data_IF_174111806058
#
_entry.id   IF_174111806058
#
_cell.length_a   1.000
_cell.length_b   1.000
_cell.length_c   1.000
_cell.angle_alpha   90.00
_cell.angle_beta   90.00
_cell.angle_gamma   90.00
#
_symmetry.space_group_name_H-M   'P 1'
#
loop_
_entity.id
_entity.type
_entity.pdbx_description
1 polymer ?
#
# COMPACT_ATOMS: atom_id res chain seq x y z
N UNK A 1 14.43 -40.65 -19.49
CA UNK A 1 13.72 -40.60 -17.57
C UNK A 1 12.53 -40.04 -18.59
N UNK A 2 11.61 -40.33 -18.49
CA UNK A 2 10.00 -38.88 -19.04
C UNK A 2 9.76 -38.17 -17.85
N UNK A 3 10.00 -37.19 -17.79
CA UNK A 3 9.55 -35.84 -16.29
C UNK A 3 7.93 -36.21 -15.96
N UNK A 4 7.38 -36.99 -15.23
CA UNK A 4 6.31 -36.90 -14.60
C UNK A 4 5.98 -35.41 -14.77
N UNK A 5 4.94 -34.87 -15.60
CA UNK A 5 4.37 -33.01 -14.77
C UNK A 5 3.37 -33.18 -14.12
N UNK A 6 2.54 -34.47 -13.65
CA UNK A 6 1.62 -34.45 -13.28
C UNK A 6 1.87 -33.84 -11.49
N UNK A 7 2.97 -34.21 -10.98
CA UNK A 7 3.80 -33.65 -9.63
C UNK A 7 4.65 -32.26 -10.25
N UNK A 8 5.03 -32.69 -10.81
CA UNK A 8 6.36 -31.53 -10.95
C UNK A 8 5.88 -30.51 -11.23
N UNK A 9 4.74 -29.86 -12.16
CA UNK A 9 4.27 -28.82 -12.18
C UNK A 9 3.82 -27.85 -10.76
N UNK A 10 3.02 -29.15 -9.91
CA UNK A 10 2.59 -28.49 -8.74
C UNK A 10 3.44 -28.08 -7.96
N UNK A 11 4.98 -28.83 -8.11
CA UNK A 11 5.97 -28.35 -7.16
C UNK A 11 6.47 -27.29 -7.84
N UNK A 12 7.21 -27.35 -8.90
CA UNK A 12 7.36 -26.01 -9.15
C UNK A 12 6.04 -24.71 -8.82
N UNK A 13 5.32 -24.77 -9.46
CA UNK A 13 4.47 -23.56 -8.52
C UNK A 13 4.32 -23.20 -7.19
N UNK A 14 4.31 -23.97 -6.48
CA UNK A 14 4.53 -24.05 -4.81
C UNK A 14 5.76 -23.46 -3.92
N UNK A 15 7.03 -23.88 -5.17
CA UNK A 15 8.34 -23.69 -5.14
C UNK A 15 8.41 -21.76 -5.40
N UNK A 16 8.28 -21.69 -6.38
CA UNK A 16 7.93 -20.29 -6.55
C UNK A 16 7.02 -19.43 -5.72
N UNK A 17 5.80 -19.97 -5.08
CA UNK A 17 5.17 -19.16 -4.24
C UNK A 17 5.82 -18.77 -3.10
N UNK A 18 6.30 -19.98 -2.67
CA UNK A 18 6.97 -20.14 -1.22
C UNK A 18 8.64 -18.99 -1.22
N UNK A 19 9.13 -19.00 -2.31
CA UNK A 19 9.94 -17.84 -3.11
C UNK A 19 9.47 -16.20 -2.54
N UNK A 20 8.68 -16.42 -3.27
CA UNK A 20 7.31 -14.69 -3.63
C UNK A 20 7.36 -14.58 -2.02
N UNK A 21 6.67 -15.48 -1.13
CA UNK A 21 6.38 -15.06 0.17
C UNK A 21 7.71 -14.64 0.55
N UNK A 22 8.64 -15.56 0.48
CA UNK A 22 9.97 -14.99 1.48
C UNK A 22 10.21 -13.69 1.43
N UNK A 23 10.45 -13.01 -0.41
CA UNK A 23 10.65 -12.22 -0.93
C UNK A 23 9.78 -11.16 -0.28
N UNK A 24 8.82 -11.12 -0.49
CA UNK A 24 7.40 -10.15 -0.02
C UNK A 24 7.91 -9.80 1.99
N UNK A 25 7.72 -10.89 2.49
CA UNK A 25 8.19 -10.25 3.58
C UNK A 25 9.35 -9.60 4.01
N UNK A 26 10.48 -10.40 3.20
CA UNK A 26 11.69 -9.49 2.99
C UNK A 26 11.57 -8.34 3.33
N UNK A 27 10.73 -7.81 2.21
CA UNK A 27 10.71 -6.32 1.81
C UNK A 27 9.74 -5.48 2.91
N UNK A 28 8.63 -6.42 3.85
CA UNK A 28 7.74 -5.56 4.47
C UNK A 28 8.69 -5.41 6.02
N UNK A 29 9.67 -5.39 6.01
CA UNK A 29 11.21 -5.83 6.75
C UNK A 29 11.63 -4.11 7.04
N UNK A 30 12.10 -3.35 7.92
CA UNK A 30 13.64 -2.72 8.30
C UNK A 30 14.79 -3.32 8.03
N UNK A 31 15.18 -3.84 6.96
CA UNK A 31 16.47 -4.23 7.07
C UNK A 31 17.36 -3.33 5.95
N UNK A 32 18.29 -3.15 6.50
CA UNK A 32 19.61 -2.35 5.78
C UNK A 32 19.52 -2.89 4.40
N UNK A 33 19.43 -2.07 2.93
CA UNK A 33 19.19 -1.91 1.79
C UNK A 33 20.37 -3.42 1.19
N UNK A 34 22.04 -2.56 1.82
CA UNK A 34 22.86 -4.04 0.88
C UNK A 34 22.74 -5.40 1.89
N UNK A 35 22.24 -5.57 2.90
CA UNK A 35 21.36 -6.62 3.48
C UNK A 35 20.09 -7.26 2.96
N UNK A 36 19.39 -6.57 2.66
CA UNK A 36 18.48 -6.71 1.67
C UNK A 36 18.88 -7.51 0.40
N UNK A 37 19.44 -7.06 -0.01
CA UNK A 37 19.89 -7.21 -1.66
C UNK A 37 20.92 -8.50 -1.35
N UNK A 38 21.17 -8.66 -0.72
CA UNK A 38 22.46 -9.92 -0.22
C UNK A 38 21.70 -10.74 -0.18
N UNK A 39 20.67 -11.06 1.02
CA UNK A 39 19.55 -11.66 1.37
C UNK A 39 18.48 -12.79 0.31
N UNK A 40 17.74 -11.23 -0.89
CA UNK A 40 17.72 -11.52 -2.27
C UNK A 40 18.07 -11.83 -3.00
N UNK A 41 19.71 -12.40 -3.53
CA UNK A 41 20.71 -12.46 -4.20
C UNK A 41 20.87 -14.18 -3.86
N UNK A 42 21.05 -14.37 -2.28
CA UNK A 42 21.10 -15.83 -1.52
C UNK A 42 19.58 -16.60 -1.90
N UNK A 43 18.77 -16.12 -1.59
CA UNK A 43 16.93 -16.28 -1.65
C UNK A 43 17.08 -16.59 -3.14
N UNK A 44 17.80 -16.06 -4.82
CA UNK A 44 17.17 -16.65 -5.79
C UNK A 44 18.12 -17.58 -6.09
N UNK A 45 19.69 -17.51 -5.76
CA UNK A 45 20.69 -18.74 -5.83
C UNK A 45 20.06 -19.70 -5.28
N UNK A 46 19.28 -20.03 -3.58
CA UNK A 46 18.49 -21.23 -3.63
C UNK A 46 17.85 -21.33 -4.09
N UNK A 47 16.50 -20.40 -4.94
CA UNK A 47 15.70 -21.25 -5.75
C UNK A 47 15.96 -21.77 -7.14
N UNK A 48 16.76 -21.20 -7.62
CA UNK A 48 17.52 -21.84 -8.61
C UNK A 48 17.89 -23.16 -8.65
N UNK A 49 18.90 -23.24 -7.55
CA UNK A 49 19.75 -24.47 -6.90
C UNK A 49 18.75 -25.54 -6.39
N UNK A 50 17.48 -25.12 -5.44
CA UNK A 50 17.15 -26.49 -5.14
C UNK A 50 16.15 -27.00 -6.13
N UNK A 51 15.55 -26.22 -7.07
CA UNK A 51 14.47 -26.98 -8.52
C UNK A 51 15.89 -28.35 -8.79
N UNK A 52 16.87 -28.37 -9.79
CA UNK A 52 18.14 -29.07 -9.93
C UNK A 52 18.36 -29.88 -9.11
N UNK A 53 18.49 -29.62 -7.49
CA UNK A 53 18.73 -30.84 -6.56
C UNK A 53 17.10 -31.81 -6.25
N UNK A 54 16.29 -31.40 -6.67
CA UNK A 54 14.68 -31.99 -6.33
C UNK A 54 14.47 -33.14 -7.42
N UNK A 55 14.81 -32.63 -8.86
CA UNK A 55 15.30 -33.14 -9.53
C UNK A 55 16.12 -34.44 -9.96
N UNK A 56 17.21 -34.15 -9.08
CA UNK A 56 18.57 -34.73 -9.51
C UNK A 56 18.76 -35.90 -8.05
N UNK A 57 17.73 -36.07 -7.51
CA UNK A 57 17.52 -37.14 -6.50
C UNK A 57 16.35 -38.37 -6.94
N UNK A 58 16.06 -38.21 -8.09
CA UNK A 58 15.58 -39.90 -8.90
C UNK A 58 13.67 -39.33 -8.36
N UNK A 59 13.66 -40.90 -8.73
CA UNK A 59 12.21 -41.14 -7.80
C UNK A 59 11.70 -41.17 -6.41
N UNK A 60 10.68 -40.38 -6.31
CA UNK A 60 10.37 -40.03 -4.65
C UNK A 60 10.77 -40.76 -4.01
N UNK A 61 10.63 -42.22 -3.58
CA UNK A 61 11.07 -43.35 -3.04
C UNK A 61 11.77 -43.44 -2.72
N UNK A 62 12.75 -42.21 -3.56
CA UNK A 62 14.56 -42.65 -2.60
C UNK A 62 14.88 -41.20 -2.04
N UNK A 63 13.78 -40.37 -2.42
CA UNK A 63 14.34 -39.22 -1.40
C UNK A 63 14.21 -39.08 0.20
N UNK A 64 15.11 -38.37 0.69
CA UNK A 64 15.07 -38.56 2.28
C UNK A 64 13.97 -37.38 3.01
N UNK A 65 14.04 -37.51 3.69
CA UNK A 65 13.09 -36.65 4.96
C UNK A 65 13.66 -34.91 4.23
N UNK A 66 14.31 -34.70 4.33
CA UNK A 66 14.21 -33.01 3.97
C UNK A 66 13.98 -32.63 2.83
N UNK A 67 13.98 -33.46 1.78
CA UNK A 67 13.46 -33.36 0.42
C UNK A 67 12.42 -33.60 0.30
N UNK A 68 11.63 -35.00 0.88
CA UNK A 68 10.33 -35.27 1.16
C UNK A 68 9.42 -33.92 1.70
N UNK A 69 10.01 -33.40 2.62
CA UNK A 69 8.62 -32.61 3.59
C UNK A 69 9.51 -31.45 2.59
N UNK A 70 10.21 -30.64 1.91
CA UNK A 70 10.25 -29.31 1.42
C UNK A 70 8.94 -29.79 0.38
N UNK A 71 9.18 -31.35 -0.44
CA UNK A 71 8.22 -30.95 -1.63
C UNK A 71 6.68 -30.95 -1.17
N UNK A 72 6.86 -31.74 -0.17
CA UNK A 72 5.15 -31.89 0.79
C UNK A 72 4.65 -30.01 0.47
N UNK A 73 5.74 -29.23 1.62
CA UNK A 73 5.45 -27.92 1.31
C UNK A 73 5.19 -27.10 0.45
N UNK A 74 5.81 -27.78 -1.06
CA UNK A 74 5.90 -27.32 -2.26
C UNK A 74 4.47 -27.10 -2.97
N UNK A 75 3.67 -28.69 -2.74
CA UNK A 75 2.61 -29.22 -3.10
C UNK A 75 1.34 -28.82 -2.16
N UNK A 76 1.67 -28.34 -0.91
CA UNK A 76 0.59 -28.42 0.04
C UNK A 76 0.05 -26.88 -0.19
N UNK A 77 1.68 -25.66 -0.72
CA UNK A 77 1.62 -24.28 -1.27
C UNK A 77 0.32 -24.34 -2.28
N UNK A 78 0.64 -25.23 -3.00
CA UNK A 78 0.52 -25.01 -4.84
C UNK A 78 -1.24 -25.61 -4.95
N UNK A 79 -1.27 -26.91 -4.35
CA UNK A 79 -2.42 -27.11 -4.31
C UNK A 79 -3.53 -26.79 -3.60
N UNK A 80 -3.12 -26.15 -2.34
CA UNK A 80 -4.16 -25.87 -1.47
C UNK A 80 -4.29 -24.53 -1.04
N UNK A 81 -2.75 -24.00 -0.41
CA UNK A 81 -2.29 -22.77 0.18
C UNK A 81 -3.06 -21.18 -0.88
N UNK A 82 -2.78 -21.28 -3.01
CA UNK A 82 -2.93 -20.59 -3.36
C UNK A 82 -4.22 -20.71 -4.06
N UNK A 83 -4.87 -21.64 -4.09
CA UNK A 83 -6.41 -22.06 -4.55
C UNK A 83 -7.31 -21.38 -3.10
N UNK A 84 -6.83 -21.32 -1.68
CA UNK A 84 -7.74 -20.91 -0.69
C UNK A 84 -7.39 -19.26 -0.42
N UNK A 85 -6.82 -18.90 -0.36
CA UNK A 85 -6.41 -18.14 -1.23
C UNK A 85 -6.66 -16.37 -1.94
N UNK A 86 -6.47 -17.37 -3.15
CA UNK A 86 -7.37 -16.96 -4.29
C UNK A 86 -8.84 -17.10 -3.97
N UNK A 87 -9.50 -17.98 -3.50
CA UNK A 87 -10.77 -18.11 -3.56
C UNK A 87 -11.27 -17.02 -2.49
N UNK A 88 -10.68 -16.58 -1.26
CA UNK A 88 -11.09 -15.87 0.06
C UNK A 88 -10.84 -14.45 -0.96
N UNK A 89 -9.94 -14.46 -1.63
CA UNK A 89 -10.15 -12.84 -1.89
C UNK A 89 -10.82 -12.51 -2.89
N UNK A 90 -11.35 -13.58 -3.77
CA UNK A 90 -12.57 -13.64 -4.86
C UNK A 90 -13.76 -13.31 -4.28
N UNK A 91 -14.05 -13.87 -3.19
CA UNK A 91 -15.35 -13.56 -2.49
C UNK A 91 -14.93 -12.30 -1.62
N UNK A 92 -13.74 -11.42 -1.50
CA UNK A 92 -13.93 -10.30 -0.46
C UNK A 92 -14.49 -9.13 -1.22
N UNK A 93 -15.89 -9.11 -0.22
CA UNK A 93 -16.78 -7.70 -0.58
C UNK A 93 -16.04 -6.43 -0.07
N UNK A 94 -16.42 -5.46 -0.77
CA UNK A 94 -16.17 -4.16 -0.19
C UNK A 94 -17.00 -3.99 0.93
N UNK A 95 -16.09 -3.01 1.82
CA UNK A 95 -17.30 -3.09 3.29
C UNK A 95 -18.69 -1.90 2.51
N UNK A 96 -19.95 -2.63 3.45
CA UNK A 96 -20.64 -1.55 3.53
C UNK A 96 -20.40 -0.17 3.81
N UNK A 97 -20.96 0.74 3.09
CA UNK A 97 -21.21 1.53 3.48
C UNK A 97 -19.72 2.56 2.18
N UNK A 98 -19.26 2.00 1.79
CA UNK A 98 -18.20 2.69 0.93
C UNK A 98 -18.76 2.90 -0.48
N UNK A 99 -19.04 4.23 -0.94
CA UNK A 99 -19.70 3.97 -2.56
C UNK A 99 -18.24 4.79 -3.14
N UNK A 100 -17.79 3.84 -4.08
CA UNK A 100 -16.87 4.46 -5.05
C UNK A 100 -17.07 5.22 -6.42
N UNK A 101 -17.00 5.83 -6.77
CA UNK A 101 -17.20 6.32 -8.08
C UNK A 101 -15.70 6.80 -9.01
N UNK A 102 -15.65 6.75 -10.32
CA UNK A 102 -13.79 6.98 -10.86
C UNK A 102 -14.04 7.26 -12.33
N UNK A 103 -12.79 8.06 -12.55
CA UNK A 103 -12.68 8.60 -13.69
C UNK A 103 -11.15 8.09 -13.96
N UNK A 104 -11.38 8.20 -15.01
CA UNK A 104 -9.38 7.81 -15.67
C UNK A 104 -9.35 8.74 -16.69
N UNK A 105 -7.89 9.23 -16.55
CA UNK A 105 -6.86 10.14 -16.98
C UNK A 105 -5.94 9.58 -18.04
N UNK A 106 -6.29 9.58 -19.26
CA UNK A 106 -5.48 9.38 -20.11
C UNK A 106 -4.24 10.47 -20.66
N UNK A 107 -3.31 10.04 -19.66
CA UNK A 107 -1.98 10.85 -19.71
C UNK A 107 -1.54 10.70 -21.12
N UNK A 108 -1.73 8.97 -21.75
CA UNK A 108 -0.39 9.17 -22.61
C UNK A 108 -1.35 9.95 -24.10
N UNK A 109 -2.90 10.30 -24.02
CA UNK A 109 -3.39 10.87 -25.14
C UNK A 109 -3.58 12.12 -24.73
N UNK A 110 -3.64 12.56 -23.87
CA UNK A 110 -3.72 14.11 -23.04
C UNK A 110 -3.12 14.23 -21.89
N UNK A 111 -1.91 15.23 -22.13
CA UNK A 111 -1.47 16.14 -23.43
C UNK A 111 -0.59 15.18 -24.30
N UNK A 112 -0.37 14.10 -24.13
CA UNK A 112 0.26 13.02 -24.89
C UNK A 112 1.94 12.46 -24.19
N UNK A 113 2.04 11.58 -25.09
CA UNK A 113 3.19 10.19 -24.12
C UNK A 113 4.56 11.21 -24.44
N UNK A 114 4.95 12.29 -25.26
CA UNK A 114 6.22 12.53 -24.96
C UNK A 114 6.30 13.58 -24.02
N UNK A 115 4.73 14.20 -23.67
CA UNK A 115 4.89 15.70 -22.70
C UNK A 115 4.96 14.90 -21.08
N UNK A 116 4.75 13.42 -21.12
CA UNK A 116 4.79 13.13 -19.58
C UNK A 116 5.82 11.64 -19.66
N UNK A 117 6.33 11.52 -20.65
CA UNK A 117 7.58 10.04 -20.41
C UNK A 117 8.88 10.70 -20.33
N UNK A 118 9.61 10.54 -19.80
CA UNK A 118 10.80 11.12 -19.72
C UNK A 118 12.19 10.63 -19.87
N UNK A 119 13.42 10.92 -19.27
CA UNK A 119 14.33 10.24 -20.40
C UNK A 119 15.11 9.36 -19.32
N UNK A 120 14.65 8.54 -18.31
CA UNK A 120 14.88 7.51 -17.23
C UNK A 120 15.55 6.31 -18.03
N UNK A 121 16.18 5.85 -17.15
CA UNK A 121 16.50 4.29 -17.78
C UNK A 121 15.60 3.51 -18.02
N UNK A 122 14.53 3.41 -17.58
CA UNK A 122 13.31 2.37 -17.57
C UNK A 122 12.21 3.07 -18.28
N UNK A 123 12.04 4.26 -18.84
CA UNK A 123 10.86 4.99 -19.56
C UNK A 123 10.57 4.19 -20.55
N UNK A 124 11.07 3.44 -21.09
CA UNK A 124 10.57 2.65 -22.07
C UNK A 124 9.60 1.27 -21.78
N UNK A 125 9.00 1.10 -20.38
CA UNK A 125 7.98 0.76 -19.77
C UNK A 125 7.57 0.85 -20.01
N UNK A 126 6.72 2.49 -20.24
CA UNK A 126 5.76 3.01 -19.95
C UNK A 126 5.23 3.01 -21.74
N UNK A 127 5.97 2.49 -22.40
CA UNK A 127 5.55 1.94 -24.35
C UNK A 127 5.27 1.12 -24.25
N UNK A 128 4.83 0.07 -23.45
CA UNK A 128 4.70 -1.22 -23.40
C UNK A 128 2.97 -1.27 -23.80
N UNK A 129 3.19 -1.60 -24.55
CA UNK A 129 1.21 -2.36 -24.86
C UNK A 129 0.53 -2.76 -23.52
N UNK A 130 -0.70 -2.26 -23.40
CA UNK A 130 -1.34 -2.73 -22.10
C UNK A 130 -0.81 -2.15 -20.80
N UNK A 131 0.68 -1.29 -20.44
CA UNK A 131 1.17 -0.53 -19.34
C UNK A 131 -0.23 0.31 -18.79
N UNK A 132 -0.79 0.11 -17.80
CA UNK A 132 -1.15 1.61 -17.39
C UNK A 132 -1.11 2.52 -16.37
N UNK A 133 0.35 2.60 -16.18
CA UNK A 133 1.28 3.21 -15.57
C UNK A 133 0.97 5.02 -15.79
N UNK A 134 0.22 5.29 -16.96
CA UNK A 134 0.29 6.49 -17.69
C UNK A 134 -1.48 6.93 -17.25
N UNK A 135 -2.44 5.74 -17.05
CA UNK A 135 -3.38 5.74 -16.71
C UNK A 135 -3.62 6.51 -15.23
N UNK A 136 -4.19 7.28 -15.07
CA UNK A 136 -4.31 7.92 -13.33
C UNK A 136 -6.41 8.00 -13.20
N UNK A 137 -6.58 6.92 -12.14
CA UNK A 137 -7.67 7.05 -11.85
C UNK A 137 -8.23 7.86 -10.74
N UNK A 138 -8.83 9.08 -11.26
CA UNK A 138 -9.45 9.77 -9.69
C UNK A 138 -10.62 8.89 -9.24
N UNK A 139 -10.37 9.01 -7.88
CA UNK A 139 -11.51 8.30 -7.18
C UNK A 139 -12.17 9.09 -6.38
N UNK A 140 -13.38 8.98 -6.09
CA UNK A 140 -14.33 9.60 -5.31
C UNK A 140 -15.01 8.44 -4.59
N UNK A 141 -14.89 8.59 -3.03
CA UNK A 141 -15.70 7.41 -2.26
C UNK A 141 -16.21 8.52 -0.78
N UNK A 142 -17.56 8.00 -1.18
CA UNK A 142 -18.35 8.45 -0.21
C UNK A 142 -18.32 6.94 1.08
N UNK A 143 -17.70 7.65 2.13
CA UNK A 143 -17.02 6.73 3.52
C UNK A 143 -17.92 7.02 4.36
N UNK A 144 -18.95 5.81 4.53
CA UNK A 144 -19.68 5.84 6.30
C UNK A 144 -18.79 5.45 7.32
N UNK A 145 -18.62 6.32 8.11
CA UNK A 145 -17.39 5.31 9.42
C UNK A 145 -18.15 5.36 10.91
N UNK A 146 -18.41 4.04 11.39
CA UNK A 146 -19.34 3.96 12.69
C UNK A 146 -18.13 5.10 13.56
N UNK A 147 -18.93 5.71 14.23
CA UNK A 147 -18.71 6.93 15.56
C UNK A 147 -17.70 7.92 15.04
N UNK A 148 -18.28 8.43 13.59
CA UNK A 148 -17.74 9.76 12.95
C UNK A 148 -18.38 10.59 14.02
N UNK A 149 -17.98 11.77 14.56
CA UNK A 149 -18.96 12.97 14.84
C UNK A 149 -20.03 13.73 14.02
N UNK A 150 -21.25 14.23 14.05
CA UNK A 150 -21.97 14.58 12.99
C UNK A 150 -21.32 15.70 12.61
N UNK A 151 -20.56 16.84 13.37
CA UNK A 151 -19.65 17.40 13.02
C UNK A 151 -18.48 17.50 12.17
N UNK A 152 -18.14 16.43 11.66
CA UNK A 152 -17.28 15.87 10.61
C UNK A 152 -18.11 15.02 9.26
N UNK A 153 -18.94 15.06 9.41
CA UNK A 153 -20.29 14.67 8.22
C UNK A 153 -19.61 15.69 7.29
N UNK A 154 -19.54 15.28 6.10
CA UNK A 154 -19.00 15.67 5.06
C UNK A 154 -17.21 16.33 4.89
N UNK A 155 -16.93 15.91 6.09
CA UNK A 155 -15.50 16.29 5.86
C UNK A 155 -14.56 15.64 4.97
N UNK A 156 -13.91 16.60 3.63
CA UNK A 156 -13.66 15.81 2.96
C UNK A 156 -11.84 15.66 2.96
N UNK A 157 -11.35 14.77 2.31
CA UNK A 157 -9.52 13.97 2.54
C UNK A 157 -9.45 13.89 0.77
N UNK A 158 -8.31 14.59 0.48
CA UNK A 158 -7.62 14.01 -0.68
C UNK A 158 -6.42 12.70 -0.24
N UNK A 159 -6.09 11.85 -1.03
CA UNK A 159 -4.77 11.15 -0.30
C UNK A 159 -3.98 11.38 -1.96
N UNK A 160 -2.54 11.24 -1.82
CA UNK A 160 -2.06 11.34 -2.59
C UNK A 160 -0.93 10.65 -2.70
N UNK A 161 -0.06 9.43 -3.29
CA UNK A 161 0.74 8.63 -2.32
C UNK A 161 2.03 7.87 -3.84
N UNK A 162 2.92 7.08 -3.05
CA UNK A 162 3.80 6.81 -3.79
C UNK A 162 3.64 7.51 -5.00
N UNK A 163 4.72 8.55 -4.91
CA UNK A 163 4.82 9.45 -6.33
C UNK A 163 6.18 9.00 -6.74
N UNK A 164 6.70 8.41 -5.98
CA UNK A 164 8.36 7.70 -6.61
C UNK A 164 9.22 8.72 -7.69
N UNK A 165 9.33 10.01 -7.43
CA UNK A 165 10.07 10.74 -8.70
C UNK A 165 10.66 10.21 -9.06
N UNK A 166 11.14 10.28 -10.36
CA UNK A 166 12.33 9.76 -11.30
C UNK A 166 12.36 10.47 -12.75
N UNK A 167 13.22 10.31 -12.87
CA UNK A 167 13.36 10.61 -14.86
C UNK A 167 12.50 9.61 -15.23
N UNK A 168 12.30 8.50 -15.14
CA UNK A 168 11.34 7.77 -16.11
C UNK A 168 10.00 8.47 -16.53
N UNK A 169 9.49 9.70 -15.57
CA UNK A 169 8.38 10.63 -16.41
C UNK A 169 9.03 11.49 -15.93
N UNK A 170 8.50 12.68 -16.90
CA UNK A 170 8.71 14.08 -16.83
C UNK A 170 7.78 14.87 -15.92
N UNK A 171 8.26 15.69 -15.31
CA UNK A 171 7.82 16.17 -13.99
C UNK A 171 5.96 16.95 -13.85
N UNK A 172 5.66 17.10 -15.14
CA UNK A 172 4.87 17.68 -16.15
C UNK A 172 3.85 16.55 -15.74
N UNK A 173 4.01 14.93 -15.69
CA UNK A 173 3.27 13.64 -15.29
C UNK A 173 2.37 14.28 -14.01
N UNK A 174 3.38 14.57 -12.74
CA UNK A 174 3.12 14.70 -11.61
C UNK A 174 2.69 16.17 -11.62
N UNK A 175 2.72 17.35 -12.31
CA UNK A 175 2.26 18.52 -12.08
C UNK A 175 0.61 18.43 -12.36
N UNK A 176 -0.22 17.18 -13.87
CA UNK A 176 -0.91 17.09 -13.81
C UNK A 176 -1.73 16.87 -12.81
N UNK A 177 -1.18 15.11 -12.50
CA UNK A 177 -1.87 14.47 -11.42
C UNK A 177 -2.12 15.16 -9.93
N UNK A 178 -1.56 16.28 -9.56
CA UNK A 178 -1.22 17.06 -8.75
C UNK A 178 -2.46 18.14 -8.69
N UNK A 179 -2.16 18.41 -9.91
CA UNK A 179 -3.46 20.50 -10.27
C UNK A 179 -4.79 19.06 -10.55
N UNK A 180 -5.02 18.02 -11.02
CA UNK A 180 -6.44 17.36 -11.01
C UNK A 180 -6.68 16.76 -9.41
N UNK A 181 -5.90 16.61 -8.82
CA UNK A 181 -6.03 16.49 -7.02
C UNK A 181 -6.75 17.81 -6.76
N UNK A 182 -5.83 18.64 -7.09
CA UNK A 182 -6.45 20.02 -6.37
C UNK A 182 -7.79 20.28 -6.44
N UNK A 183 -8.11 20.22 -8.00
CA UNK A 183 -9.32 21.08 -8.33
C UNK A 183 -10.46 20.05 -7.30
N UNK A 184 -10.36 19.06 -6.04
CA UNK A 184 -11.23 18.82 -5.26
C UNK A 184 -11.38 19.54 -4.65
N UNK A 185 -10.60 20.48 -4.00
CA UNK A 185 -10.60 21.77 -2.64
C UNK A 185 -11.12 21.03 -1.23
N UNK A 186 -10.43 19.73 -1.62
CA UNK A 186 -10.94 19.29 -0.04
C UNK A 186 -9.96 19.90 0.90
N UNK A 187 -11.01 19.36 2.55
CA UNK A 187 -10.39 20.08 3.57
C UNK A 187 -9.13 19.59 3.80
N UNK A 188 -8.81 18.88 3.58
CA UNK A 188 -7.36 17.78 4.54
C UNK A 188 -6.79 17.16 2.68
N UNK A 189 -5.47 17.80 2.98
CA UNK A 189 -4.49 16.80 1.83
C UNK A 189 -3.90 15.83 2.38
N UNK A 190 -3.21 14.85 2.27
CA UNK A 190 -2.78 13.85 2.75
C UNK A 190 -1.85 13.20 1.63
N UNK A 191 -0.48 13.31 1.91
CA UNK A 191 0.88 12.49 1.27
C UNK A 191 0.85 11.11 2.56
N UNK A 192 0.74 10.16 2.44
CA UNK A 192 1.08 8.78 2.51
C UNK A 192 2.45 8.35 2.32
N UNK A 193 3.55 9.38 1.52
CA UNK A 193 5.04 8.50 1.46
C UNK A 193 5.14 7.79 0.05
N UNK A 194 6.74 7.91 0.15
CA UNK A 194 7.50 7.07 -0.98
C UNK A 194 7.21 8.39 -2.34
N UNK A 195 7.69 9.65 -1.92
CA UNK A 195 8.43 10.51 -2.81
C UNK A 195 9.28 10.72 -3.46
N UNK A 196 10.10 10.17 -2.95
CA UNK A 196 11.50 10.08 -4.29
C UNK A 196 11.76 8.28 -4.27
N UNK A 197 12.40 8.27 -5.52
CA UNK A 197 12.97 7.22 -6.47
C UNK A 197 14.89 7.87 -6.37
N UNK A 198 14.74 9.10 -6.70
CA UNK A 198 15.56 9.72 -7.48
C UNK A 198 16.43 10.99 -6.73
N UNK A 199 17.26 11.30 -6.21
CA UNK A 199 17.47 12.20 -4.79
C UNK A 199 18.03 13.57 -6.33
N UNK A 200 17.83 13.42 -7.55
CA UNK A 200 18.29 14.69 -8.12
C UNK A 200 17.11 15.61 -9.08
N UNK A 201 15.69 14.40 -8.58
CA UNK A 201 14.78 15.18 -8.76
C UNK A 201 13.87 15.70 -7.43
N UNK A 202 14.67 15.93 -6.45
CA UNK A 202 14.02 16.69 -4.97
C UNK A 202 13.57 17.97 -5.46
N UNK A 203 14.21 18.48 -6.56
CA UNK A 203 13.68 20.46 -6.70
C UNK A 203 12.25 19.75 -7.21
N UNK A 204 11.73 19.10 -7.93
CA UNK A 204 10.18 18.60 -8.08
C UNK A 204 9.40 18.50 -7.15
N UNK A 205 9.67 18.80 -5.96
CA UNK A 205 8.56 18.74 -4.72
C UNK A 205 7.53 19.34 -4.47
N UNK A 206 8.97 20.58 -4.59
CA UNK A 206 8.20 21.81 -3.68
C UNK A 206 7.14 22.45 -5.28
N UNK A 207 8.01 22.35 -6.37
CA UNK A 207 6.71 22.99 -8.03
C UNK A 207 5.71 21.84 -8.17
N UNK A 208 5.24 20.98 -7.37
CA UNK A 208 4.61 19.70 -7.68
C UNK A 208 3.41 19.76 -6.55
N UNK A 209 3.72 19.79 -5.12
CA UNK A 209 2.59 19.45 -4.08
C UNK A 209 2.93 20.70 -3.60
N UNK A 210 3.18 22.28 -3.96
CA UNK A 210 2.80 23.31 -3.38
C UNK A 210 1.99 23.82 -4.11
N UNK A 211 1.08 22.82 -5.25
CA UNK A 211 -0.40 23.24 -6.22
C UNK A 211 -1.50 22.47 -5.26
N UNK A 212 -0.76 21.61 -3.98
CA UNK A 212 -2.00 20.74 -3.26
C UNK A 212 -2.05 21.98 -1.92
N UNK A 213 -3.73 22.15 -1.66
CA UNK A 213 -3.54 23.09 -0.79
C UNK A 213 -4.77 22.59 0.13
N UNK A 214 -4.85 21.87 1.39
CA UNK A 214 -5.92 21.40 2.04
C UNK A 214 -6.54 23.32 3.25
N UNK A 215 -7.99 23.08 3.03
CA UNK A 215 -8.92 24.36 3.51
C UNK A 215 -8.35 23.94 5.04
N UNK A 216 -7.95 23.10 5.90
CA UNK A 216 -7.92 22.64 7.31
C UNK A 216 -6.05 22.18 7.14
N UNK A 217 -5.52 22.16 5.66
CA UNK A 217 -4.33 21.96 6.21
C UNK A 217 -3.81 20.97 5.06
N UNK A 218 -2.35 20.48 4.82
CA UNK A 218 -2.39 19.48 4.26
C UNK A 218 -0.48 18.87 5.16
N UNK A 219 -0.97 17.01 5.15
CA UNK A 219 0.29 16.57 6.03
C UNK A 219 0.94 16.02 5.28
N UNK A 220 1.58 14.91 6.00
CA UNK A 220 2.70 14.17 5.18
C UNK A 220 3.62 13.41 6.11
N UNK A 221 3.38 11.69 5.25
CA UNK A 221 4.85 11.23 5.84
C UNK A 221 5.89 10.80 5.00
N UNK A 222 6.47 10.07 5.16
CA UNK A 222 7.43 9.86 4.11
C UNK A 222 7.45 8.07 4.36
N UNK A 223 8.14 7.42 3.08
CA UNK A 223 7.79 5.70 2.70
C UNK A 223 9.52 5.55 3.19
N UNK A 224 9.03 4.28 2.59
CA UNK A 224 10.51 3.47 2.82
C UNK A 224 11.36 3.71 1.82
N UNK A 225 11.51 4.29 0.54
CA UNK A 225 12.27 4.79 -0.45
C UNK A 225 13.17 5.77 0.24
N UNK A 226 12.16 6.63 0.56
CA UNK A 226 12.57 8.28 1.31
C UNK A 226 13.17 7.96 2.56
N UNK A 227 12.93 6.80 3.77
CA UNK A 227 13.67 6.80 4.77
C UNK A 227 15.69 5.83 4.14
N UNK A 228 15.27 5.20 3.02
CA UNK A 228 16.54 4.77 2.11
C UNK A 228 17.60 5.83 1.43
N UNK A 229 16.81 6.95 0.92
CA UNK A 229 17.47 7.84 0.25
C UNK A 229 18.44 9.18 1.07
N UNK A 230 17.80 10.00 1.49
CA UNK A 230 18.01 11.38 2.34
C UNK A 230 16.67 11.86 2.73
N UNK A 231 15.92 11.51 3.85
CA UNK A 231 14.85 11.62 4.44
C UNK A 231 14.36 12.94 5.35
N UNK A 232 16.01 13.50 5.59
CA UNK A 232 16.06 15.07 5.94
C UNK A 232 15.84 16.21 4.79
N UNK A 233 16.16 15.91 3.81
CA UNK A 233 16.09 16.83 2.88
C UNK A 233 14.66 16.33 2.19
N UNK A 234 14.16 15.23 1.68
CA UNK A 234 12.63 15.47 1.49
C UNK A 234 11.56 15.86 2.37
N UNK A 235 11.81 15.80 3.99
CA UNK A 235 10.87 16.36 4.36
C UNK A 235 11.23 17.78 4.51
N UNK A 236 12.33 18.58 4.40
CA UNK A 236 12.35 19.87 4.09
C UNK A 236 11.63 20.04 3.42
N UNK A 237 11.78 19.30 1.84
CA UNK A 237 11.09 19.94 0.36
C UNK A 237 9.59 19.79 1.03
N UNK A 238 9.07 18.87 1.44
CA UNK A 238 7.71 18.93 2.12
C UNK A 238 7.49 20.14 2.60
N UNK A 239 8.15 20.31 3.48
CA UNK A 239 7.88 21.46 4.11
C UNK A 239 7.85 22.90 3.50
N UNK A 240 8.65 22.96 2.43
CA UNK A 240 8.84 24.23 1.95
C UNK A 240 7.50 24.39 0.79
N UNK A 241 6.78 22.71 0.24
CA UNK A 241 5.32 22.80 -0.07
C UNK A 241 4.34 23.04 0.65
N UNK A 242 4.60 23.46 1.78
CA UNK A 242 3.32 23.81 2.77
C UNK A 242 2.99 22.40 3.57
N UNK A 243 3.22 21.20 3.65
CA UNK A 243 3.43 20.48 4.11
C UNK A 243 3.51 19.86 5.76
N UNK A 244 2.76 19.59 6.51
CA UNK A 244 3.05 19.17 8.05
C UNK A 244 3.39 18.30 8.46
N UNK A 245 4.70 17.94 8.90
CA UNK A 245 4.97 16.37 8.94
C UNK A 245 4.66 15.64 9.76
N UNK A 246 4.06 14.79 9.77
CA UNK A 246 3.30 13.82 10.99
C UNK A 246 4.12 12.65 11.23
N UNK A 247 5.58 12.67 10.84
CA UNK A 247 6.08 11.43 10.76
C UNK A 247 6.46 10.86 12.68
N UNK A 248 5.97 9.79 13.23
CA UNK A 248 5.76 9.78 14.83
C UNK A 248 5.23 10.26 15.51
N UNK A 249 4.13 11.16 14.87
CA UNK A 249 3.39 12.04 15.83
C UNK A 249 2.14 12.32 15.38
N UNK A 250 1.34 13.22 15.83
CA UNK A 250 -0.04 13.62 15.54
C UNK A 250 -0.73 14.79 16.31
N UNK A 251 -1.60 15.35 15.35
CA UNK A 251 -1.44 16.90 15.51
C UNK A 251 -3.49 16.67 16.14
N UNK A 252 -3.87 17.86 16.53
CA UNK A 252 -5.32 17.81 17.37
C UNK A 252 -6.42 19.15 16.01
N UNK A 253 -6.74 18.71 15.61
CA UNK A 253 -7.67 19.93 14.69
C UNK A 253 -9.24 19.96 15.21
N UNK A 254 -9.14 20.99 15.60
CA UNK A 254 -10.73 21.44 15.90
C UNK A 254 -11.84 21.85 15.38
N UNK A 255 -12.87 20.97 14.76
CA UNK A 255 -13.55 21.35 13.74
C UNK A 255 -15.55 21.26 14.04
N UNK A 256 -16.06 22.20 14.17
CA UNK A 256 -16.62 22.15 14.41
C UNK A 256 -17.12 21.89 15.85
N UNK A 257 -16.56 22.41 16.71
CA UNK A 257 -16.67 21.49 18.43
C UNK A 257 -16.37 20.37 18.56
N UNK A 258 -15.68 19.15 17.36
CA UNK A 258 -15.71 17.57 17.78
C UNK A 258 -14.49 18.32 17.13
N UNK A 259 -13.02 17.07 17.93
CA UNK A 259 -11.68 17.10 18.06
C UNK A 259 -11.25 16.07 17.07
N UNK A 260 -10.73 15.90 16.14
CA UNK A 260 -10.27 15.14 14.86
C UNK A 260 -8.51 15.06 15.26
N UNK A 261 -8.15 13.63 15.46
CA UNK A 261 -6.60 13.83 16.34
C UNK A 261 -5.75 13.17 14.73
N UNK A 262 -5.01 13.74 14.30
CA UNK A 262 -4.74 13.22 12.84
C UNK A 262 -3.26 12.66 12.79
N UNK A 263 -3.22 11.66 12.76
CA UNK A 263 -1.43 11.07 12.79
C UNK A 263 -0.55 10.55 11.91
N UNK A 264 0.51 9.86 12.33
CA UNK A 264 1.13 9.87 10.74
C UNK A 264 2.28 8.85 11.40
N UNK A 265 2.96 7.60 10.65
CA UNK A 265 3.67 6.60 10.81
C UNK A 265 4.07 6.16 9.46
N UNK A 266 5.64 5.67 9.54
CA UNK A 266 6.20 5.07 8.42
C UNK A 266 6.61 4.13 9.14
N UNK A 267 6.22 3.25 10.07
CA UNK A 267 6.81 2.51 10.41
C UNK A 267 6.52 1.12 9.80
N UNK A 268 7.48 0.19 9.76
CA UNK A 268 9.28 -0.30 10.63
C UNK A 268 10.17 0.78 10.40
N UNK A 269 10.16 1.48 9.01
CA UNK A 269 11.56 2.13 8.37
C UNK A 269 11.61 3.45 9.19
N UNK A 270 10.65 4.36 9.37
CA UNK A 270 10.24 5.61 10.49
C UNK A 270 9.88 5.27 12.09
N UNK A 271 9.77 6.63 12.68
CA UNK A 271 9.44 5.94 13.81
C UNK A 271 7.93 5.80 14.46
N UNK A 272 7.41 4.46 15.09
CA UNK A 272 5.78 4.49 15.35
C UNK A 272 5.51 5.53 16.48
N UNK A 273 3.79 5.70 15.94
CA UNK A 273 3.16 6.85 16.55
C UNK A 273 2.59 6.45 18.45
N UNK A 274 2.39 6.86 18.57
CA UNK A 274 1.88 6.77 19.81
C UNK A 274 0.59 6.99 19.63
N UNK A 275 -0.80 5.61 19.15
CA UNK A 275 -1.63 5.48 18.94
C UNK A 275 -2.94 6.01 20.58
N UNK A 276 -2.14 5.33 21.59
CA UNK A 276 -3.01 5.58 22.79
C UNK A 276 -3.04 7.01 23.32
N UNK A 277 -2.18 7.99 22.74
CA UNK A 277 -1.89 9.47 23.20
C UNK A 277 -2.97 10.13 22.20
N UNK A 278 -3.57 9.52 21.20
CA UNK A 278 -5.00 9.85 20.38
C UNK A 278 -5.99 9.48 21.01
N UNK A 279 -6.20 9.03 21.85
CA UNK A 279 -7.59 8.75 22.38
C UNK A 279 -8.38 9.67 22.94
N UNK A 280 -7.65 10.76 22.99
CA UNK A 280 -8.00 12.02 23.79
C UNK A 280 -9.08 12.68 22.53
N UNK A 281 -9.29 12.30 21.46
CA UNK A 281 -10.13 13.43 20.32
C UNK A 281 -11.31 11.99 20.16
N UNK A 282 -12.33 12.97 19.33
CA UNK A 282 -13.45 12.40 19.05
C UNK A 282 -13.21 11.09 18.10
N UNK A 283 -12.31 11.71 16.98
CA UNK A 283 -12.01 10.85 15.37
C UNK A 283 -11.03 10.99 15.87
N UNK A 284 -10.24 9.50 14.52
CA UNK A 284 -8.80 9.28 14.71
C UNK A 284 -8.48 9.04 13.85
N UNK A 285 -8.02 9.88 12.79
CA UNK A 285 -7.16 9.42 11.23
C UNK A 285 -6.00 9.12 11.21
N UNK A 286 -5.22 8.34 10.85
CA UNK A 286 -3.81 7.58 10.64
C UNK A 286 -3.74 7.47 9.42
N UNK A 287 -2.21 8.45 8.61
CA UNK A 287 -1.54 8.39 7.72
C UNK A 287 -0.73 7.25 8.14
N UNK A 288 -0.64 5.87 7.63
CA UNK A 288 0.35 5.00 7.75
C UNK A 288 1.05 4.50 6.03
N UNK A 289 2.23 4.59 6.15
CA UNK A 289 3.02 4.39 4.62
C UNK A 289 2.34 2.65 4.01
N UNK A 290 2.68 2.16 5.57
CA UNK A 290 2.50 0.55 4.92
C UNK A 290 1.17 0.23 5.54
N UNK A 291 -0.03 -0.65 4.84
CA UNK A 291 -1.00 -1.24 5.53
C UNK A 291 -1.12 -2.01 6.84
N UNK A 292 0.49 -2.68 7.13
CA UNK A 292 1.02 -3.53 8.11
C UNK A 292 0.90 -2.91 9.14
N UNK A 293 0.55 -1.58 9.96
CA UNK A 293 0.14 -0.77 10.91
C UNK A 293 -1.05 -1.14 10.96
N UNK A 294 -2.36 -0.92 10.10
CA UNK A 294 -3.71 -1.26 10.42
C UNK A 294 -4.00 -2.34 11.77
N UNK A 295 -3.56 -3.87 12.02
CA UNK A 295 -4.09 -3.79 13.33
C UNK A 295 -3.59 -3.42 14.25
N UNK A 296 -2.56 -2.50 14.66
CA UNK A 296 -2.34 -1.79 15.30
C UNK A 296 -3.22 -0.64 16.01
N UNK A 297 -2.92 -0.15 14.69
CA UNK A 297 -4.10 1.26 14.85
C UNK A 297 -5.64 0.69 15.46
N UNK A 298 -5.81 -0.39 14.52
CA UNK A 298 -7.06 -0.81 15.21
C UNK A 298 -7.70 -1.15 16.57
N UNK A 299 -6.79 -1.99 16.66
CA UNK A 299 -6.29 -2.59 18.37
C UNK A 299 -6.08 -1.34 19.49
N UNK A 300 -5.76 -0.23 18.59
CA UNK A 300 -5.74 0.80 19.51
C UNK A 300 -6.98 2.02 19.25
N UNK A 301 -7.80 1.31 18.75
CA UNK A 301 -9.22 2.08 18.55
C UNK A 301 -9.14 3.45 17.28
N UNK A 302 -8.62 3.06 16.80
CA UNK A 302 -8.12 4.18 15.14
C UNK A 302 -9.37 4.16 14.52
N UNK A 303 -9.84 4.96 14.29
CA UNK A 303 -11.44 5.17 13.38
C UNK A 303 -11.24 4.29 11.67
N UNK A 304 -9.92 5.05 11.17
CA UNK A 304 -9.81 5.48 9.69
C UNK A 304 -8.03 5.26 9.38
N UNK A 305 -7.79 4.04 8.86
CA UNK A 305 -6.00 4.24 8.42
C UNK A 305 -6.06 4.17 6.52
N UNK A 306 -5.40 5.54 6.56
CA UNK A 306 -4.77 5.76 4.93
C UNK A 306 -3.51 5.48 4.60
N UNK A 307 -3.19 3.99 3.91
CA UNK A 307 -1.95 3.74 3.25
C UNK A 307 -2.25 3.80 1.98
N UNK A 308 -0.87 3.53 1.72
CA UNK A 308 -0.18 3.46 0.52
C UNK A 308 0.77 2.40 0.06
N UNK A 309 2.01 2.29 -0.58
CA UNK A 309 3.39 0.89 -0.36
C UNK A 309 3.22 0.02 -1.37
N UNK A 310 1.83 -0.33 -1.22
CA UNK A 310 1.61 -1.75 -1.77
C UNK A 310 1.12 -1.74 -3.74
N UNK A 311 1.05 -0.76 -3.85
CA UNK A 311 0.98 -0.44 -5.53
C UNK A 311 0.04 -0.75 -6.18
N UNK A 312 -0.87 -1.72 -5.48
CA UNK A 312 -1.95 -2.82 -5.81
C UNK A 312 -1.13 -3.55 -6.24
N UNK A 313 -0.09 -4.04 -6.21
CA UNK A 313 1.19 -4.82 -6.35
C UNK A 313 1.22 -4.95 -8.02
N UNK A 314 1.38 -3.86 -8.38
CA UNK A 314 1.88 -3.47 -9.61
C UNK A 314 1.28 -4.10 -10.86
N UNK A 315 2.05 -5.46 -10.97
CA UNK A 315 1.17 -6.51 -11.72
C UNK A 315 0.22 -7.57 -10.94
N UNK A 316 -0.30 -7.85 -11.83
CA UNK A 316 -1.63 -8.53 -11.41
C UNK A 316 -2.23 -9.25 -12.08
N UNK A 317 -2.34 -10.51 -12.17
CA UNK A 317 -3.35 -11.69 -12.78
C UNK A 317 -4.33 -11.72 -12.72
N UNK A 318 -5.42 -11.87 -13.63
CA UNK A 318 -6.46 -12.27 -13.62
C UNK A 318 -7.08 -13.26 -12.44
N UNK A 319 -8.12 -13.20 -11.86
CA UNK A 319 -8.59 -13.86 -10.39
C UNK A 319 -7.42 -14.16 -9.23
N UNK A 320 -5.91 -14.72 -9.61
CA UNK A 320 -4.79 -14.42 -8.42
C UNK A 320 -4.78 -13.10 -8.09
N UNK A 321 -4.57 -12.21 -8.91
CA UNK A 321 -4.79 -10.96 -8.21
C UNK A 321 -2.54 -11.09 -8.65
N UNK A 322 -2.29 -10.14 -7.06
CA UNK A 322 -0.81 -9.47 -7.23
C UNK A 322 0.20 -10.45 -7.31
N UNK A 323 1.00 -10.60 -7.84
CA UNK A 323 2.32 -11.17 -7.89
C UNK A 323 3.21 -10.93 -6.47
N UNK A 324 3.51 -9.58 -6.67
CA UNK A 324 4.40 -9.22 -5.29
C UNK A 324 3.76 -8.24 -4.50
N UNK A 325 3.90 -9.11 -3.59
CA UNK A 325 3.21 -7.52 -2.58
C UNK A 325 4.17 -7.31 -1.28
N UNK A 326 5.09 -6.54 -1.06
CA UNK A 326 6.22 -6.00 -0.08
C UNK A 326 5.31 -5.86 1.60
N UNK A 327 4.71 -6.62 1.80
CA UNK A 327 3.81 -6.42 3.00
C UNK A 327 3.62 -7.93 3.85
N UNK A 328 4.03 -8.04 5.43
CA UNK A 328 4.08 -9.10 6.21
C UNK A 328 2.64 -9.67 6.22
N UNK A 329 1.60 -9.10 5.42
CA UNK A 329 -0.38 -9.75 4.98
C UNK A 329 0.18 -10.17 3.83
N UNK A 330 1.20 -10.04 3.46
CA UNK A 330 1.33 -10.58 2.01
C UNK A 330 -0.24 -9.93 0.93
N UNK A 331 -1.29 -10.69 0.22
CA UNK A 331 -1.88 -10.10 -0.51
C UNK A 331 -3.17 -9.76 0.31
N UNK A 332 -3.11 -9.87 1.49
CA UNK A 332 -4.68 -9.78 2.39
C UNK A 332 -4.94 -8.40 2.44
N UNK A 333 -4.04 -7.09 2.03
CA UNK A 333 -4.28 -6.10 2.47
C UNK A 333 -3.91 -4.99 0.93
N UNK A 334 -4.13 -5.71 -0.14
CA UNK A 334 -3.90 -5.36 -1.61
C UNK A 334 -3.86 -4.41 -2.06
N UNK A 335 -4.98 -3.96 -1.83
CA UNK A 335 -5.18 -2.61 -2.63
C UNK A 335 -7.31 -2.18 -1.68
N UNK A 336 -7.33 -1.01 -2.28
CA UNK A 336 -9.14 -0.61 -1.66
C UNK A 336 -8.92 -0.35 -0.06
N UNK A 337 -10.42 -1.56 -0.08
CA UNK A 337 -10.94 -1.05 1.64
C UNK A 337 -10.93 -2.04 2.07
N UNK A 338 -10.53 -2.35 3.89
CA UNK A 338 -10.84 -3.16 4.93
C UNK A 338 -11.05 -2.93 5.79
N UNK A 339 -12.03 -3.61 6.53
CA UNK A 339 -12.41 -3.49 8.26
C UNK A 339 -11.98 -4.05 8.88
N UNK A 340 -11.70 -3.92 10.04
CA UNK A 340 -11.84 -4.44 11.36
C UNK A 340 -12.75 -5.71 11.82
N UNK A 341 -12.44 -6.92 12.55
CA UNK A 341 -13.72 -7.54 12.86
C UNK A 341 -14.66 -7.06 13.71
N UNK A 342 -14.68 -6.01 14.55
CA UNK A 342 -15.75 -5.61 15.13
C UNK A 342 -16.45 -4.16 14.43
N UNK A 343 -15.73 -3.82 13.03
CA UNK A 343 -16.22 -2.87 12.06
C UNK A 343 -16.08 -1.75 12.68
N UNK A 344 -15.05 -1.77 13.78
CA UNK A 344 -15.08 -0.12 14.33
C UNK A 344 -14.29 0.84 13.86
N UNK A 345 -13.09 -0.17 13.00
CA UNK A 345 -11.70 0.24 11.98
C UNK A 345 -12.12 0.42 10.06
N UNK A 346 -11.35 1.45 9.97
CA UNK A 346 -11.59 1.32 8.62
C UNK A 346 -9.91 1.67 7.71
N UNK A 347 -9.49 0.45 7.03
CA UNK A 347 -8.31 0.89 6.15
C UNK A 347 -8.64 0.84 4.81
N UNK A 348 -7.76 2.50 4.37
CA UNK A 348 -7.63 2.25 2.89
C UNK A 348 -6.54 2.18 1.92
N UNK A 349 -6.33 0.97 1.34
CA UNK A 349 -5.20 0.93 0.52
C UNK A 349 -4.92 1.56 -0.99
N UNK A 350 -4.24 2.93 -1.13
CA UNK A 350 -4.13 3.15 -2.35
C UNK A 350 -3.53 2.50 -3.67
N UNK A 351 -3.49 2.52 -4.22
CA UNK A 351 -2.75 1.92 -5.67
C UNK A 351 -1.93 3.14 -6.04
N UNK A 352 -1.60 3.80 -5.18
CA UNK A 352 -0.50 5.17 -5.81
C UNK A 352 -0.19 5.39 -7.18
N UNK A 353 0.75 6.50 -7.40
CA UNK A 353 0.70 7.34 -8.95
C UNK A 353 1.57 6.80 -9.34
N UNK A 354 2.97 6.81 -8.62
CA UNK A 354 4.16 6.15 -9.64
C UNK A 354 4.89 4.84 -9.23
N UNK A 355 5.85 4.71 -9.38
CA UNK A 355 6.43 3.28 -8.79
C UNK A 355 7.75 3.25 -9.18
N UNK A 356 8.77 2.63 -8.53
CA UNK A 356 10.08 2.26 -9.19
C UNK A 356 10.52 2.28 -10.55
N UNK A 357 9.89 1.19 -10.98
CA UNK A 357 9.86 0.61 -11.97
C UNK A 357 8.27 0.66 -12.45
N UNK A 358 7.98 1.92 -13.83
CA UNK A 358 6.86 2.44 -14.38
C UNK A 358 6.29 1.18 -15.11
N UNK A 359 5.73 0.34 -14.38
CA UNK A 359 5.10 -1.11 -15.51
C UNK A 359 3.79 -1.70 -14.15
N UNK A 360 2.92 -1.40 -14.81
CA UNK A 360 1.35 -1.46 -14.35
C UNK A 360 0.78 -2.53 -15.12
N UNK A 361 0.53 -3.67 -14.54
CA UNK A 361 -0.69 -4.38 -15.24
C UNK A 361 -2.13 -5.20 -14.74
N UNK A 362 -3.25 -4.83 -14.78
CA UNK A 362 -3.91 -5.23 -13.72
C UNK A 362 -4.29 -4.24 -12.28
N UNK A 363 -3.08 -3.37 -12.39
CA UNK A 363 -3.22 -2.00 -11.31
C UNK A 363 -3.44 -0.66 -12.21
N UNK A 364 -4.21 0.16 -11.27
CA UNK A 364 -4.14 1.25 -11.90
C UNK A 364 -3.58 2.54 -11.43
N UNK A 365 -2.79 3.25 -11.70
CA UNK A 365 -1.96 4.38 -10.55
C UNK A 365 -3.53 5.17 -10.06
N UNK A 366 -3.49 5.91 -9.16
CA UNK A 366 -4.63 6.42 -8.28
C UNK A 366 -4.36 7.57 -7.45
N UNK A 367 -5.53 8.51 -7.62
CA UNK A 367 -5.47 9.68 -7.11
C UNK A 367 -7.08 9.80 -5.73
N UNK A 368 -7.08 9.73 -4.48
CA UNK A 368 -8.29 9.32 -4.15
C UNK A 368 -8.93 10.39 -3.73
N UNK A 369 -9.77 11.13 -3.79
CA UNK A 369 -10.76 12.19 -2.74
C UNK A 369 -11.82 10.67 -1.74
N UNK A 370 -12.19 11.25 -0.62
CA UNK A 370 -12.89 11.14 0.38
C UNK A 370 -13.83 11.83 0.71
N UNK A 371 -15.01 11.03 0.89
CA UNK A 371 -15.96 12.74 2.11
C UNK A 371 -16.57 11.53 2.77
N UNK A 372 -16.12 11.75 3.97
CA UNK A 372 -16.68 11.41 5.46
C UNK A 372 -17.91 11.51 5.57
N UNK A 373 -18.75 10.18 6.07
CA UNK A 373 -20.35 10.39 6.08
C UNK A 373 -20.46 9.71 7.46
N UNK A 374 -21.26 10.42 8.55
CA UNK A 374 -21.89 9.69 9.83
C UNK A 374 -22.97 8.54 9.38
N UNK A 375 -22.55 7.92 10.19
CA UNK A 375 -23.65 6.64 10.05
C UNK A 375 -24.82 7.13 11.15
N UNK A 376 -25.81 6.86 10.99
CA UNK A 376 -27.24 6.94 11.72
C UNK A 376 -26.84 6.53 12.98
N UNK A 377 -27.03 7.36 14.15
CA UNK A 377 -26.65 6.79 15.38
C UNK A 377 -27.70 5.04 15.63
N UNK A 378 -27.13 4.52 14.98
CA UNK A 378 -27.64 3.15 16.04
C UNK A 378 -26.51 3.05 17.51
N UNK A 379 -27.28 3.08 18.46
CA UNK A 379 -26.77 3.41 20.04
C UNK A 379 -26.21 2.16 19.68
N UNK A 380 -24.68 1.49 19.62
CA UNK A 380 -24.33 -0.09 19.90
C UNK A 380 -23.86 0.71 21.92
N UNK A 381 -24.64 -0.40 22.34
CA UNK A 381 -24.01 -0.33 23.98
C UNK A 381 -22.85 -0.53 23.76
N UNK A 382 -22.69 0.73 24.63
CA UNK A 382 -21.29 0.81 25.50
C UNK A 382 -20.18 -0.03 26.16
N UNK A 383 -20.21 -1.49 25.37
CA UNK A 383 -19.07 -2.65 25.57
C UNK A 383 -17.44 -2.05 26.45
N UNK A 384 -17.72 -1.20 27.01
CA UNK A 384 -16.40 -0.72 28.04
C UNK A 384 -16.13 -1.77 29.04
N UNK A 385 -16.29 -2.84 28.96
CA UNK A 385 -15.93 -3.27 30.04
C UNK A 385 -14.40 -4.32 29.73
N UNK A 386 -13.38 -4.19 30.34
CA UNK A 386 -11.75 -4.91 30.23
C UNK A 386 -11.96 -6.04 29.60
N UNK A 387 -11.86 -6.02 28.40
CA UNK A 387 -11.40 -7.41 27.55
C UNK A 387 -9.92 -8.22 28.13
N UNK A 388 -9.67 -8.79 28.61
CA UNK A 388 -8.96 -9.88 29.32
C UNK A 388 -7.65 -9.79 27.94
N UNK A 389 -6.86 -9.39 28.07
CA UNK A 389 -5.50 -9.77 27.11
C UNK A 389 -5.03 -11.27 26.47
N UNK A 390 -6.20 -11.90 25.88
CA UNK A 390 -5.93 -13.41 25.39
C UNK A 390 -4.54 -13.09 24.04
N UNK A 391 -3.96 -13.53 24.45
CA UNK A 391 -2.89 -13.80 23.09
C UNK A 391 -3.72 -14.13 21.73
N UNK A 392 -3.66 -13.27 20.69
CA UNK A 392 -4.07 -13.93 19.60
C UNK A 392 -3.47 -14.78 19.12
N UNK A 393 -3.50 -15.77 18.98
CA UNK A 393 -2.17 -16.90 18.44
C UNK A 393 -3.69 -17.02 16.70
N UNK A 394 -2.79 -16.72 15.87
CA UNK A 394 -3.87 -17.31 14.40
C UNK A 394 -4.77 -16.25 13.83
N UNK A 395 -3.72 -15.82 12.75
CA UNK A 395 -4.18 -14.94 10.84
C UNK A 395 -3.59 -16.00 10.21
#
# INVERSE_FOLDING_TARGET
MMIDWTYLLPLLIGHIALFVLILNFSHSTNMPKKLLELFNIALLLATVLALPFLILQGPWTAWTAIPRGYALLCLGTSLVGLPLVTILRAFRETPKGVERRGEVLDLAVQPGIDQVVGEGRHNWLLRLPGNRSLLVNKVECDLELPGLPQSLDGLTLVQITDLHFSHCYRREFFEIVADEAARWDADLVLFTGDLLDDTTTLDWVEPVLSRLRGRLGQYAILGNHDHRLRPGRARRALRRAGFVDLEGRWERIEIDGATLALGGTSAPWGPPIDYAAMAVADFRIVLSHSPDQFPRAASAGVELVVAGHNHGGQIRLPIFGPILMPSRYSRHFDRGFFRSRDGASTLYVSEGVGGKHPIRYGSTPEITRFTLRATPSVRLPHAREQADVGVVRGW
#
